data_IF_995900437654
#
_entry.id   IF_995900437654
#
_cell.length_a   1.000
_cell.length_b   1.000
_cell.length_c   1.000
_cell.angle_alpha   90.00
_cell.angle_beta   90.00
_cell.angle_gamma   90.00
#
_symmetry.space_group_name_H-M   'P 1'
#
loop_
_entity.id
_entity.type
_entity.pdbx_description
1 polymer ?
#
# COMPACT_ATOMS: atom_id res chain seq x y z
N UNK A 1 -4.98 4.62 13.17
CA UNK A 1 -3.39 5.35 13.18
C UNK A 1 -2.99 3.49 13.45
N UNK A 2 -1.51 3.92 12.65
CA UNK A 2 -0.51 2.81 13.05
C UNK A 2 0.78 3.74 13.99
N UNK A 3 1.07 2.45 15.05
CA UNK A 3 2.32 3.06 15.46
C UNK A 3 3.38 1.57 15.44
N UNK A 4 4.33 2.23 15.35
CA UNK A 4 5.68 0.95 15.45
C UNK A 4 6.40 1.37 16.25
N UNK A 5 6.92 0.72 17.12
CA UNK A 5 8.02 1.53 18.32
C UNK A 5 9.35 -0.41 18.38
N UNK A 6 10.67 0.69 17.95
CA UNK A 6 11.63 -0.41 18.42
C UNK A 6 11.61 -1.47 17.42
N UNK A 7 11.05 -1.63 15.74
CA UNK A 7 10.83 -2.50 15.31
C UNK A 7 12.08 -3.02 14.30
N UNK A 8 12.60 -4.51 14.80
CA UNK A 8 13.93 -4.87 14.47
C UNK A 8 13.37 -6.29 13.84
N UNK A 9 13.95 -6.41 12.79
CA UNK A 9 13.65 -7.77 11.43
C UNK A 9 14.98 -8.18 11.20
N UNK A 10 15.81 -9.17 11.56
CA UNK A 10 16.88 -9.88 10.60
C UNK A 10 16.26 -11.01 9.80
N UNK A 11 17.21 -11.11 8.64
CA UNK A 11 17.03 -12.45 7.73
C UNK A 11 18.41 -12.80 7.71
N UNK A 12 17.96 -14.65 8.04
CA UNK A 12 19.48 -14.94 8.03
C UNK A 12 20.87 -14.02 8.62
N UNK A 13 21.71 -13.70 8.20
CA UNK A 13 22.90 -12.70 9.04
C UNK A 13 22.50 -11.10 8.91
N UNK A 14 21.48 -10.75 7.83
CA UNK A 14 21.30 -9.58 7.31
C UNK A 14 20.29 -8.75 8.27
N UNK A 15 20.47 -7.72 9.12
CA UNK A 15 19.40 -6.73 9.41
C UNK A 15 18.78 -5.93 8.63
N UNK A 16 17.64 -6.40 8.73
CA UNK A 16 16.67 -5.21 7.24
C UNK A 16 16.18 -4.40 7.96
N UNK A 17 15.37 -4.70 9.27
CA UNK A 17 14.97 -3.43 10.08
C UNK A 17 15.92 -3.54 11.33
N UNK A 18 16.17 -2.04 11.68
CA UNK A 18 16.74 -2.10 13.36
C UNK A 18 16.41 -1.26 13.94
N UNK A 19 15.53 -1.24 14.72
CA UNK A 19 14.79 -0.49 16.18
C UNK A 19 14.36 0.63 15.20
N UNK A 20 12.90 0.22 14.36
CA UNK A 20 11.88 1.13 13.63
C UNK A 20 11.19 1.84 14.49
N UNK A 21 11.21 3.28 14.34
CA UNK A 21 9.65 4.21 14.67
C UNK A 21 9.15 4.30 14.41
N UNK A 22 8.23 4.13 13.99
CA UNK A 22 7.02 4.98 12.72
C UNK A 22 5.77 5.47 13.30
N UNK A 23 4.75 6.56 13.06
CA UNK A 23 3.84 7.10 13.77
C UNK A 23 3.11 7.37 12.23
N UNK A 24 1.55 6.70 11.69
CA UNK A 24 1.08 7.30 10.83
C UNK A 24 -0.29 7.53 11.36
N UNK A 25 -0.47 9.02 10.94
CA UNK A 25 -2.38 9.30 11.82
C UNK A 25 -3.03 9.12 10.64
N UNK A 26 -4.47 9.15 11.87
CA UNK A 26 -6.00 9.31 10.95
C UNK A 26 -5.91 10.62 10.03
N UNK A 27 -6.66 10.27 9.27
CA UNK A 27 -6.70 11.37 7.98
C UNK A 27 -5.36 11.85 7.19
N UNK A 28 -4.37 11.28 7.47
CA UNK A 28 -3.47 11.35 6.72
C UNK A 28 -2.43 10.29 5.37
N UNK A 29 -1.99 11.02 4.64
CA UNK A 29 -1.13 9.98 3.81
C UNK A 29 0.56 10.09 4.24
N UNK A 30 1.00 9.01 4.78
CA UNK A 30 2.22 8.82 4.89
C UNK A 30 3.01 7.94 4.02
N UNK A 31 3.98 8.52 3.50
CA UNK A 31 5.12 7.92 2.50
C UNK A 31 6.25 6.92 3.27
N UNK A 32 6.75 6.08 3.04
CA UNK A 32 7.61 5.52 3.28
C UNK A 32 8.63 5.26 2.05
N UNK A 33 9.68 5.89 2.18
CA UNK A 33 10.64 6.06 0.95
C UNK A 33 12.27 5.70 0.97
N UNK A 34 12.51 5.62 0.10
CA UNK A 34 13.72 5.00 -0.04
C UNK A 34 14.58 3.99 -0.53
N UNK A 35 15.85 3.68 -0.76
CA UNK A 35 16.48 3.21 -1.56
C UNK A 35 15.80 1.39 -1.80
N UNK A 36 16.01 0.77 -3.19
CA UNK A 36 15.76 -0.81 -2.87
C UNK A 36 16.40 -1.72 -1.91
N UNK A 37 15.66 -2.81 -0.80
CA UNK A 37 16.57 -3.25 0.07
C UNK A 37 16.58 -2.49 1.42
N UNK A 38 15.78 -1.36 1.32
CA UNK A 38 16.27 -0.33 2.67
C UNK A 38 15.31 -0.82 3.91
N UNK A 39 14.16 -1.79 3.49
CA UNK A 39 13.67 -2.39 4.71
C UNK A 39 11.60 -1.96 4.37
N UNK A 40 11.02 -0.89 3.07
CA UNK A 40 10.27 -0.98 2.89
C UNK A 40 9.18 -1.73 3.35
N UNK A 41 9.39 -2.76 2.03
CA UNK A 41 8.13 -3.68 2.20
C UNK A 41 8.21 -4.73 3.36
N UNK A 42 9.59 -4.56 4.00
CA UNK A 42 9.60 -5.72 4.84
C UNK A 42 8.30 -4.79 6.54
N UNK A 43 8.61 -3.48 6.30
CA UNK A 43 7.70 -3.04 7.44
C UNK A 43 6.66 -3.25 6.60
N UNK A 44 5.97 -2.83 5.87
CA UNK A 44 4.84 -2.95 5.70
C UNK A 44 4.14 -4.60 5.57
N UNK A 45 4.99 -5.35 5.32
CA UNK A 45 4.67 -7.24 5.69
C UNK A 45 4.34 -7.24 7.27
N UNK A 46 5.72 -6.78 8.13
CA UNK A 46 5.34 -6.75 9.49
C UNK A 46 3.85 -6.02 10.37
N UNK A 47 3.39 -4.67 9.60
CA UNK A 47 2.44 -4.18 9.88
C UNK A 47 0.80 -4.54 9.48
N UNK A 48 1.29 -5.37 8.30
CA UNK A 48 0.10 -6.65 7.80
C UNK A 48 0.20 -7.93 8.61
N UNK A 49 0.99 -8.10 9.65
CA UNK A 49 1.07 -9.77 10.17
C UNK A 49 1.73 -11.17 9.22
N UNK A 50 2.16 -10.35 8.57
CA UNK A 50 2.65 -11.30 7.01
C UNK A 50 3.72 -11.97 7.65
N UNK A 51 4.76 -11.24 8.51
CA UNK A 51 5.97 -12.14 9.57
C UNK A 51 5.83 -11.20 10.78
N UNK A 52 6.60 -11.71 11.94
CA UNK A 52 6.38 -11.52 12.98
C UNK A 52 8.17 -10.46 12.59
N UNK A 53 8.07 -9.65 14.08
CA UNK A 53 9.49 -9.20 14.04
C UNK A 53 10.41 -9.77 15.30
N UNK A 54 11.20 -9.89 15.07
CA UNK A 54 12.60 -9.94 15.97
C UNK A 54 12.33 -9.31 17.43
N UNK A 55 11.90 -7.85 17.44
CA UNK A 55 11.71 -7.38 18.57
C UNK A 55 10.76 -5.88 18.15
N UNK A 56 10.58 -5.46 19.17
CA UNK A 56 9.60 -4.47 18.93
C UNK A 56 8.18 -4.15 18.95
N UNK A 57 7.32 -3.60 18.68
CA UNK A 57 5.48 -4.08 18.30
C UNK A 57 5.02 -3.39 17.42
N UNK A 58 3.84 -3.20 16.98
CA UNK A 58 2.90 -3.11 15.69
C UNK A 58 1.60 -2.80 16.68
N UNK A 59 1.07 -1.46 16.71
CA UNK A 59 -0.17 -1.07 16.85
C UNK A 59 -1.37 -0.58 16.11
N UNK A 60 -2.79 -0.96 15.66
CA UNK A 60 -3.63 -1.11 14.64
C UNK A 60 -4.46 0.01 15.23
N UNK A 61 -4.58 1.17 15.22
CA UNK A 61 -5.88 1.60 15.76
C UNK A 61 -5.33 1.32 17.50
N UNK A 62 -6.27 1.00 18.23
CA UNK A 62 -6.25 0.81 19.64
C UNK A 62 -5.75 -1.00 19.52
N UNK A 63 -5.20 -1.66 19.02
CA UNK A 63 -5.29 -3.06 19.22
C UNK A 63 -3.47 -3.32 18.76
N UNK A 64 -2.99 -3.85 19.87
CA UNK A 64 -1.54 -4.63 19.46
C UNK A 64 -1.55 -5.60 18.75
N UNK A 65 -1.16 -5.78 17.35
CA UNK A 65 -0.65 -7.04 16.36
C UNK A 65 -0.39 -8.32 16.82
N UNK A 66 0.37 -8.34 18.13
CA UNK A 66 0.59 -9.47 18.68
C UNK A 66 -0.11 -10.27 19.43
N UNK A 67 -0.67 -9.60 20.32
CA UNK A 67 -1.70 -9.74 21.21
C UNK A 67 -3.06 -9.89 20.98
N UNK A 68 -3.43 -8.98 19.72
CA UNK A 68 -4.69 -8.93 19.21
C UNK A 68 -4.81 -9.40 17.39
N UNK A 69 -4.20 -10.29 16.97
CA UNK A 69 -4.27 -10.27 15.60
C UNK A 69 -5.25 -9.65 14.89
N UNK A 70 -6.35 -10.51 15.03
CA UNK A 70 -7.72 -10.62 14.52
C UNK A 70 -8.31 -9.25 14.72
N UNK A 71 -8.23 -8.91 15.71
CA UNK A 71 -8.67 -6.64 16.35
C UNK A 71 -7.73 -6.06 15.09
N UNK A 72 -6.70 -6.48 15.07
CA UNK A 72 -5.71 -5.41 14.59
C UNK A 72 -6.07 -5.52 12.92
N UNK A 73 -5.91 -6.92 12.08
CA UNK A 73 -5.78 -6.93 10.91
C UNK A 73 -7.35 -6.73 10.02
N UNK A 74 -8.90 -6.56 11.43
CA UNK A 74 -9.89 -6.23 10.66
C UNK A 74 -9.80 -5.11 10.26
N UNK A 75 -9.53 -3.81 11.16
CA UNK A 75 -8.78 -2.50 10.78
C UNK A 75 -8.15 -2.02 9.28
N UNK A 76 -7.51 -3.31 9.13
CA UNK A 76 -6.21 -3.26 7.66
C UNK A 76 -6.93 -3.71 6.08
N UNK A 77 -6.66 -2.69 5.29
CA UNK A 77 -6.44 -3.07 4.22
C UNK A 77 -5.08 -3.26 3.37
N UNK A 78 -4.85 -3.58 2.46
CA UNK A 78 -3.09 -4.31 2.24
C UNK A 78 -3.51 -4.41 0.68
N UNK A 79 -2.01 -3.65 -0.28
CA UNK A 79 -2.48 -3.93 -1.89
C UNK A 79 -0.69 -4.10 -1.73
N UNK A 80 -0.12 -5.52 -1.90
CA UNK A 80 1.23 -6.02 -1.95
C UNK A 80 1.55 -5.38 -3.45
N UNK A 81 3.06 -5.40 -3.99
CA UNK A 81 3.70 -4.65 -4.48
C UNK A 81 3.13 -5.48 -5.90
N UNK A 82 3.38 -6.61 -6.38
CA UNK A 82 2.74 -7.72 -7.48
C UNK A 82 1.38 -8.97 -6.83
N UNK A 83 0.17 -8.19 -6.78
CA UNK A 83 -0.97 -8.92 -6.24
C UNK A 83 -0.92 -9.62 -7.55
N UNK A 84 -1.50 -10.83 -6.86
CA UNK A 84 -1.44 -11.96 -7.64
C UNK A 84 -2.84 -12.83 -6.98
N UNK A 85 -3.48 -13.39 -8.36
CA UNK A 85 -5.07 -14.13 -7.82
C UNK A 85 -4.65 -15.40 -8.55
N UNK A 86 -5.58 -16.22 -8.16
CA UNK A 86 -5.84 -17.06 -8.72
C UNK A 86 -6.24 -17.51 -10.56
N UNK A 87 -5.27 -18.21 -11.05
CA UNK A 87 -5.37 -17.53 -12.61
C UNK A 87 -6.73 -18.38 -13.53
N UNK A 88 -7.61 -19.04 -12.96
CA UNK A 88 -8.69 -19.52 -13.59
C UNK A 88 -10.39 -18.67 -12.64
N UNK A 89 -9.70 -18.08 -11.94
CA UNK A 89 -10.71 -16.49 -11.48
C UNK A 89 -11.11 -16.02 -12.08
N UNK A 90 -12.47 -15.31 -12.45
CA UNK A 90 -12.50 -13.97 -13.08
C UNK A 90 -12.30 -12.99 -12.23
N UNK A 91 -12.26 -11.51 -12.39
CA UNK A 91 -12.35 -10.72 -11.93
C UNK A 91 -13.25 -10.47 -10.68
N UNK A 92 -14.94 -11.11 -11.59
CA UNK A 92 -15.57 -10.63 -10.63
C UNK A 92 -15.85 -11.95 -9.56
N UNK A 93 -15.01 -13.11 -9.45
CA UNK A 93 -15.20 -14.18 -8.91
C UNK A 93 -14.06 -13.98 -7.70
N UNK A 94 -13.12 -13.07 -7.94
CA UNK A 94 -12.46 -12.22 -6.96
C UNK A 94 -12.88 -11.23 -6.01
N UNK A 95 -13.73 -10.77 -6.74
CA UNK A 95 -14.68 -9.21 -5.74
C UNK A 95 -15.70 -10.01 -5.08
N UNK A 96 -16.18 -11.01 -5.68
CA UNK A 96 -17.41 -11.89 -4.35
C UNK A 96 -16.49 -12.90 -3.46
N UNK A 97 -15.31 -13.57 -3.84
CA UNK A 97 -15.01 -14.15 -2.91
C UNK A 97 -14.61 -12.82 -1.94
N UNK A 98 -13.34 -11.79 -1.98
CA UNK A 98 -12.85 -11.01 -1.01
C UNK A 98 -14.30 -10.38 -0.23
N UNK A 99 -15.76 -9.75 -0.85
CA UNK A 99 -16.78 -9.45 -0.39
C UNK A 99 -17.25 -10.29 0.48
N UNK A 100 -17.79 -11.79 0.60
CA UNK A 100 -18.39 -12.69 1.29
C UNK A 100 -17.53 -12.99 2.29
N UNK A 101 -15.88 -13.05 2.06
CA UNK A 101 -14.84 -13.19 3.71
C UNK A 101 -15.08 -11.79 4.33
N UNK A 102 -15.47 -10.73 3.84
CA UNK A 102 -15.61 -9.73 4.69
C UNK A 102 -17.12 -9.10 4.83
N UNK A 103 -17.96 -10.24 5.16
CA UNK A 103 -19.48 -10.09 5.24
C UNK A 103 -20.11 -8.74 4.24
N UNK A 104 -19.66 -8.53 3.20
CA UNK A 104 -20.19 -7.23 2.75
C UNK A 104 -20.98 -7.46 1.69
N UNK A 105 -22.31 -6.53 1.05
CA UNK A 105 -23.20 -6.91 0.73
C UNK A 105 -22.71 -6.75 -0.79
N UNK A 106 -23.45 -7.33 -1.62
CA UNK A 106 -22.95 -7.29 -3.53
C UNK A 106 -23.51 -5.94 -3.83
N UNK A 107 -24.09 -4.74 -3.42
CA UNK A 107 -23.89 -3.82 -3.93
C UNK A 107 -22.98 -2.82 -3.84
N UNK A 108 -22.18 -3.62 -3.09
CA UNK A 108 -20.56 -2.90 -2.49
C UNK A 108 -19.90 -3.01 -4.11
N UNK A 109 -19.91 -4.64 -4.43
CA UNK A 109 -19.21 -5.26 -5.71
C UNK A 109 -19.56 -4.37 -6.92
N UNK A 110 -20.48 -3.99 -7.05
CA UNK A 110 -20.99 -3.00 -8.11
C UNK A 110 -20.09 -1.91 -7.93
N UNK A 111 -20.09 -0.85 -6.99
CA UNK A 111 -19.43 0.08 -6.79
C UNK A 111 -18.11 0.31 -7.24
N UNK A 112 -17.49 -0.62 -6.22
CA UNK A 112 -16.09 -0.80 -6.82
C UNK A 112 -15.52 -1.08 -8.09
N UNK A 113 -16.65 -2.10 -8.50
CA UNK A 113 -16.66 -2.55 -9.87
C UNK A 113 -16.14 -0.65 -10.84
N UNK A 114 -17.20 -0.75 -10.89
CA UNK A 114 -17.74 1.11 -11.49
C UNK A 114 -16.17 1.79 -11.18
N UNK A 115 -16.12 2.01 -9.94
CA UNK A 115 -15.02 2.76 -9.76
C UNK A 115 -13.72 2.94 -10.25
N UNK A 116 -13.30 0.88 -10.43
CA UNK A 116 -12.17 0.86 -10.73
C UNK A 116 -12.37 0.42 -12.22
N UNK A 117 -13.08 0.56 -13.02
CA UNK A 117 -13.70 0.49 -14.46
C UNK A 117 -13.75 -0.73 -15.09
N UNK A 118 -13.82 -1.81 -13.93
CA UNK A 118 -14.14 -3.66 -13.85
C UNK A 118 -15.19 -3.95 -14.49
N UNK A 119 -15.87 -3.07 -14.88
CA UNK A 119 -17.09 -4.05 -15.75
C UNK A 119 -16.38 -4.69 -16.98
N UNK A 120 -16.02 -4.06 -17.84
CA UNK A 120 -15.74 -4.85 -19.05
C UNK A 120 -14.47 -6.02 -19.04
N UNK A 121 -14.21 -6.37 -18.07
CA UNK A 121 -13.28 -7.20 -17.00
C UNK A 121 -13.81 -8.27 -16.26
N UNK A 122 -15.40 -8.15 -15.70
CA UNK A 122 -15.55 -8.34 -14.59
C UNK A 122 -15.84 -10.05 -15.18
N UNK A 123 -15.84 -10.93 -16.21
CA UNK A 123 -15.93 -12.57 -16.99
C UNK A 123 -14.48 -12.62 -17.39
N UNK A 124 -13.24 -11.68 -17.36
CA UNK A 124 -12.39 -12.41 -17.84
C UNK A 124 -11.84 -13.06 -16.56
N UNK A 125 -10.95 -14.54 -16.85
CA UNK A 125 -10.19 -15.11 -16.11
C UNK A 125 -8.90 -13.96 -15.48
N UNK A 126 -8.24 -14.06 -14.68
CA UNK A 126 -7.27 -13.32 -14.11
C UNK A 126 -5.96 -13.28 -14.70
N UNK A 127 -5.95 -14.47 -15.15
CA UNK A 127 -4.55 -14.83 -15.86
C UNK A 127 -4.64 -13.98 -17.54
N UNK A 128 -5.87 -13.31 -18.19
CA UNK A 128 -6.33 -13.02 -19.09
C UNK A 128 -5.72 -11.28 -19.01
N UNK A 129 -6.14 -10.85 -17.43
CA UNK A 129 -6.11 -9.49 -17.44
C UNK A 129 -4.40 -8.89 -17.53
N UNK A 130 -4.57 -7.45 -18.33
CA UNK A 130 -3.43 -6.66 -18.40
C UNK A 130 -2.60 -6.20 -16.96
N UNK A 131 -1.45 -5.94 -16.72
CA UNK A 131 -0.35 -5.63 -15.91
C UNK A 131 -1.60 -4.28 -14.68
N UNK A 132 -1.82 -3.35 -15.83
CA UNK A 132 -2.88 -2.33 -15.56
C UNK A 132 -4.31 -2.46 -14.81
N UNK A 133 -5.18 -3.79 -15.89
CA UNK A 133 -6.44 -3.87 -15.22
C UNK A 133 -6.45 -5.40 -13.68
N UNK A 134 -5.08 -6.04 -13.76
CA UNK A 134 -4.89 -6.15 -12.44
C UNK A 134 -4.55 -5.70 -11.46
N UNK A 135 -3.85 -4.46 -11.22
CA UNK A 135 -3.64 -3.22 -10.69
C UNK A 135 -4.82 -2.88 -10.12
N UNK A 136 -5.65 -2.43 -11.14
CA UNK A 136 -6.86 -2.20 -10.81
C UNK A 136 -8.14 -2.89 -9.59
N UNK A 137 -7.71 -4.35 -10.55
CA UNK A 137 -8.42 -5.50 -9.31
C UNK A 137 -8.07 -5.42 -8.28
N UNK A 138 -6.54 -5.37 -7.72
CA UNK A 138 -6.24 -5.47 -6.47
C UNK A 138 -6.41 -4.04 -5.97
N UNK A 139 -6.78 -3.02 -6.43
CA UNK A 139 -7.51 -1.54 -5.80
C UNK A 139 -8.53 -1.95 -5.32
N UNK A 140 -9.34 -2.06 -6.56
CA UNK A 140 -10.67 -2.31 -5.92
C UNK A 140 -10.91 -3.44 -4.60
N UNK A 141 -10.33 -4.87 -4.86
CA UNK A 141 -10.04 -5.86 -3.16
C UNK A 141 -9.61 -5.01 -2.13
N UNK A 142 -8.87 -4.13 -2.39
CA UNK A 142 -8.48 -3.15 -1.09
C UNK A 142 -9.52 -2.11 -0.56
N UNK A 143 -10.38 -1.45 -1.97
CA UNK A 143 -12.04 -0.33 -1.68
C UNK A 143 -12.37 -1.23 -0.98
N UNK A 144 -12.73 -2.38 -1.38
CA UNK A 144 -13.98 -3.46 -0.54
C UNK A 144 -14.61 -3.21 0.77
N UNK A 145 -13.79 -2.81 1.86
CA UNK A 145 -14.00 -3.00 3.07
C UNK A 145 -14.49 -1.42 3.39
N UNK A 146 -13.80 -0.49 2.66
CA UNK A 146 -13.41 0.74 3.47
C UNK A 146 -12.78 1.08 4.73
N UNK A 147 -11.51 0.01 5.01
CA UNK A 147 -10.91 -0.07 5.87
C UNK A 147 -10.54 1.77 6.44
N UNK A 148 -10.54 1.71 7.93
CA UNK A 148 -9.53 2.56 8.12
C UNK A 148 -8.15 2.97 8.27
N UNK A 149 -7.96 1.94 8.16
CA UNK A 149 -6.08 1.81 7.62
C UNK A 149 -5.95 1.44 6.25
N UNK A 150 -5.23 1.92 5.43
CA UNK A 150 -5.18 1.89 4.16
C UNK A 150 -3.43 1.14 4.24
N UNK A 151 -2.87 -0.05 3.45
CA UNK A 151 -1.39 -0.06 3.85
C UNK A 151 -1.27 -0.62 2.45
N UNK A 152 0.04 0.46 1.69
CA UNK A 152 0.24 0.04 0.01
C UNK A 152 1.56 -0.06 0.15
N UNK A 153 1.71 -1.24 -0.72
CA UNK A 153 3.09 -1.53 -1.94
C UNK A 153 3.47 -1.19 -3.01
N UNK A 154 4.34 -0.31 -3.65
CA UNK A 154 3.98 0.80 -5.09
C UNK A 154 3.02 0.04 -5.88
N UNK A 155 1.88 1.26 -5.13
CA UNK A 155 1.09 1.00 -5.52
C UNK A 155 0.29 1.62 -7.11
N UNK A 156 0.91 2.58 -7.75
CA UNK A 156 0.93 3.05 -8.91
C UNK A 156 1.87 2.51 -9.72
N UNK A 157 2.49 1.35 -9.97
CA UNK A 157 3.59 0.55 -10.90
C UNK A 157 3.05 0.31 -11.95
N UNK A 158 1.87 -0.37 -12.09
CA UNK A 158 1.82 -0.70 -13.41
C UNK A 158 0.24 -0.26 -14.45
N UNK A 159 0.23 1.16 -13.26
CA UNK A 159 -1.26 2.05 -13.88
C UNK A 159 -0.61 2.67 -14.92
N UNK A 160 -1.43 3.18 -15.79
CA UNK A 160 -1.16 4.46 -16.88
C UNK A 160 -1.38 5.99 -15.83
N UNK A 161 -0.81 7.08 -16.81
CA UNK A 161 -0.83 7.88 -16.10
C UNK A 161 -2.10 9.09 -15.28
N UNK A 162 -3.33 8.20 -16.27
CA UNK A 162 -4.69 8.52 -15.47
C UNK A 162 -5.07 7.71 -14.08
N UNK A 163 -4.97 6.78 -14.53
CA UNK A 163 -5.62 5.49 -13.39
C UNK A 163 -4.42 6.03 -11.86
N UNK A 164 -3.31 6.14 -12.21
CA UNK A 164 -2.52 7.01 -11.47
C UNK A 164 -2.87 7.94 -10.39
N UNK A 165 -3.60 9.28 -11.42
CA UNK A 165 -4.24 10.66 -10.90
C UNK A 165 -5.13 9.75 -9.73
N UNK A 166 -6.02 9.35 -11.07
CA UNK A 166 -7.00 8.60 -10.01
C UNK A 166 -6.93 7.94 -8.89
N UNK A 167 -6.20 6.92 -8.82
CA UNK A 167 -5.44 6.32 -7.72
C UNK A 167 -5.20 7.61 -6.27
N UNK A 168 -4.34 8.30 -6.73
CA UNK A 168 -3.87 9.54 -5.85
C UNK A 168 -5.51 10.44 -5.08
N UNK A 169 -6.09 10.78 -6.45
CA UNK A 169 -7.20 11.43 -5.51
C UNK A 169 -8.00 10.40 -4.64
N UNK A 170 -8.49 9.37 -4.99
CA UNK A 170 -9.32 8.10 -4.08
C UNK A 170 -8.22 7.82 -2.71
N UNK A 171 -6.81 8.12 -2.71
CA UNK A 171 -6.62 7.84 -1.50
C UNK A 171 -6.74 8.85 -0.55
N UNK A 172 -6.58 10.56 -1.03
CA UNK A 172 -6.50 11.24 -0.52
C UNK A 172 -8.49 11.67 -0.10
N UNK A 173 -9.43 11.26 -0.93
CA UNK A 173 -9.86 11.26 -0.71
C UNK A 173 -10.79 10.43 0.76
N UNK A 174 -10.06 9.01 0.86
CA UNK A 174 -10.00 8.34 1.80
C UNK A 174 -9.50 8.86 3.13
N UNK A 175 -8.19 9.64 3.10
CA UNK A 175 -7.75 10.23 4.14
C UNK A 175 -8.40 11.80 4.72
N UNK A 176 -9.46 12.07 3.49
CA UNK A 176 -10.33 13.04 4.39
C UNK A 176 -11.37 12.68 4.55
N UNK A 177 -11.74 11.16 4.70
CA UNK A 177 -12.48 10.60 5.82
C UNK A 177 -12.53 9.68 6.89
N UNK A 178 -10.58 10.10 7.01
CA UNK A 178 -10.61 10.05 8.32
C UNK A 178 -9.67 8.90 8.30
N UNK A 179 -9.16 8.01 7.04
CA UNK A 179 -8.32 6.61 7.00
C UNK A 179 -6.96 7.01 7.28
N UNK A 180 -5.99 6.22 8.07
CA UNK A 180 -4.87 6.20 7.91
C UNK A 180 -4.53 5.55 6.53
N UNK A 181 -3.57 6.36 5.92
CA UNK A 181 -3.01 5.83 4.58
C UNK A 181 -0.94 5.58 4.61
N UNK A 182 -0.60 4.21 4.55
CA UNK A 182 0.41 4.19 4.44
C UNK A 182 0.87 3.48 2.84
N UNK A 183 1.91 4.01 2.46
CA UNK A 183 2.19 3.89 1.38
C UNK A 183 3.90 3.72 1.29
N UNK A 184 4.58 2.96 0.99
CA UNK A 184 5.86 2.46 0.44
C UNK A 184 5.87 2.84 -0.90
N UNK A 185 7.22 3.56 -1.65
CA UNK A 185 7.39 4.08 -2.83
C UNK A 185 8.52 4.34 -2.84
N UNK A 186 8.91 3.93 -4.42
CA UNK A 186 10.35 4.86 -4.93
C UNK A 186 9.87 6.10 -6.05
N UNK A 187 8.48 5.82 -6.55
CA UNK A 187 8.45 6.68 -7.25
C UNK A 187 8.12 8.26 -6.84
N UNK A 188 8.85 8.75 -6.16
CA UNK A 188 9.03 9.93 -5.99
C UNK A 188 8.21 11.29 -6.27
N UNK A 189 8.44 11.72 -7.16
CA UNK A 189 8.25 12.71 -8.02
C UNK A 189 6.44 12.61 -8.56
N UNK A 190 6.16 11.60 -8.74
CA UNK A 190 4.95 10.85 -8.73
C UNK A 190 3.99 11.98 -7.58
N UNK A 191 4.29 11.30 -6.35
CA UNK A 191 4.15 11.62 -5.28
C UNK A 191 4.49 12.91 -4.58
N UNK A 192 5.20 13.87 -5.10
CA UNK A 192 5.18 15.34 -4.99
C UNK A 192 3.94 16.45 -4.46
N UNK A 193 3.54 16.44 -3.33
CA UNK A 193 2.57 17.66 -3.02
C UNK A 193 1.64 16.00 -2.84
N UNK A 194 1.72 15.15 -3.15
CA UNK A 194 0.30 14.14 -2.81
C UNK A 194 0.10 13.51 -1.73
N UNK A 195 1.41 13.56 -0.76
CA UNK A 195 1.14 12.90 0.74
C UNK A 195 1.42 14.17 2.03
N UNK A 196 1.04 14.11 2.91
CA UNK A 196 1.37 14.84 4.21
C UNK A 196 2.83 14.65 4.55
N UNK A 197 2.92 13.31 4.58
CA UNK A 197 4.47 13.48 5.38
C UNK A 197 5.01 12.21 4.80
N UNK A 198 6.76 12.24 4.86
CA UNK A 198 7.42 11.63 3.78
C UNK A 198 8.70 11.01 5.08
N UNK A 199 8.74 9.60 5.14
CA UNK A 199 10.06 9.31 6.00
C UNK A 199 10.37 8.61 5.25
N UNK A 200 11.88 8.71 5.16
CA UNK A 200 12.92 7.91 4.53
C UNK A 200 13.57 6.90 4.77
N UNK A 201 13.76 5.69 4.60
CA UNK A 201 14.09 4.47 5.72
C UNK A 201 15.32 4.57 5.22
N UNK A 202 16.66 4.66 5.76
CA UNK A 202 17.64 4.67 5.52
C UNK A 202 18.64 3.20 6.57
N UNK A 203 18.87 1.96 6.04
CA UNK A 203 19.81 1.12 6.93
C UNK A 203 18.76 0.57 7.83
N UNK A 204 17.06 0.29 7.51
CA UNK A 204 16.35 0.23 8.72
C UNK A 204 15.95 1.12 9.33
N UNK A 205 16.20 1.91 9.08
CA UNK A 205 16.11 3.15 10.33
C UNK A 205 15.00 4.21 9.52
N UNK A 206 14.60 5.15 10.29
CA UNK A 206 13.98 6.34 9.86
C UNK A 206 15.34 7.31 10.04
N UNK A 207 15.79 7.30 8.48
CA UNK A 207 16.52 8.55 8.44
C UNK A 207 16.33 9.78 8.56
N UNK A 208 15.43 10.50 8.09
CA UNK A 208 15.10 11.53 7.59
C UNK A 208 13.07 11.83 7.60
N UNK A 209 12.65 12.77 8.13
CA UNK A 209 11.24 13.37 7.94
C UNK A 209 11.33 14.41 7.49
N UNK A 210 10.18 14.29 5.59
CA UNK A 210 10.47 15.79 5.09
C UNK A 210 8.87 15.77 4.51
N UNK A 211 8.38 17.23 4.41
CA UNK A 211 7.13 17.14 3.68
C UNK A 211 7.32 17.02 2.57
N UNK A 212 6.34 16.23 1.61
CA UNK A 212 6.11 15.79 0.83
C UNK A 212 6.14 16.81 -0.62
N UNK A 213 6.07 17.97 -0.48
CA UNK A 213 6.74 18.73 -1.22
C UNK A 213 8.06 19.59 -1.70
N UNK A 214 8.74 18.58 -1.10
CA UNK A 214 10.12 18.51 -0.59
C UNK A 214 10.82 17.63 -1.55
N UNK A 215 10.50 16.48 -1.10
CA UNK A 215 10.78 15.08 -1.99
C UNK A 215 12.08 15.11 -2.87
N UNK A 216 11.97 15.52 -4.25
CA UNK A 216 12.21 16.22 -5.18
C UNK A 216 13.94 16.82 -4.82
N UNK A 217 13.66 17.25 -3.83
CA UNK A 217 15.13 18.61 -3.69
C UNK A 217 15.51 17.53 -2.40
N UNK A 218 15.24 16.86 -1.38
CA UNK A 218 15.95 15.70 -0.93
C UNK A 218 16.18 14.73 -1.70
N UNK A 219 15.87 14.30 -2.79
CA UNK A 219 16.61 13.16 -3.12
C UNK A 219 16.90 13.65 -4.89
N UNK A 220 17.98 14.59 -5.09
CA UNK A 220 18.17 15.13 -6.16
C UNK A 220 18.73 13.66 -7.42
N UNK A 221 18.63 12.22 -6.92
CA UNK A 221 18.87 11.64 -7.74
C UNK A 221 17.19 10.99 -8.71
N UNK A 222 16.24 11.31 -8.04
CA UNK A 222 15.03 11.57 -8.88
C UNK A 222 15.00 11.75 -9.77
N UNK A 223 15.46 12.86 -10.26
CA UNK A 223 15.37 13.76 -10.93
C UNK A 223 16.37 13.53 -12.43
N UNK A 224 17.08 12.73 -11.95
CA UNK A 224 18.09 11.99 -13.19
C UNK A 224 17.89 10.67 -13.83
N UNK A 225 16.53 10.28 -14.18
CA UNK A 225 16.35 8.82 -14.68
C UNK A 225 14.86 9.38 -15.93
N UNK A 226 15.92 9.42 -16.81
CA UNK A 226 15.14 9.97 -18.18
C UNK A 226 14.02 8.20 -18.46
N UNK A 227 12.75 8.73 -18.61
CA UNK A 227 11.84 7.52 -18.98
C UNK A 227 12.97 6.72 -19.74
N UNK A 228 13.00 5.41 -19.55
CA UNK A 228 13.72 4.44 -20.48
C UNK A 228 12.44 4.23 -22.07
N UNK A 229 12.49 4.75 -22.62
CA UNK A 229 11.71 4.69 -23.79
C UNK A 229 12.02 3.22 -24.54
N UNK A 230 11.33 2.18 -23.85
CA UNK A 230 11.42 1.29 -24.72
C UNK A 230 10.60 1.08 -26.40
N UNK A 231 11.67 1.28 -26.99
CA UNK A 231 12.05 1.08 -28.35
C UNK A 231 11.93 -0.35 -28.50
N UNK A 232 11.25 -1.19 -29.26
CA UNK A 232 11.17 -2.16 -29.51
C UNK A 232 9.88 -3.51 -29.39
#
# INVERSE_FOLDING_TARGET
MITITGLTKTYGCRRVLDGLDISAAPGQITLLVGANGCGKTTTLRQVCGLSSPDAGRVVIGTSDLAASPRAALAQLSFLPQSPRFHPKLTAGDILEFYARLRGLPSSRIAAVEAQWGLADARDQATARLSGGTRQRLALAVLSLPDAPVLVLDEPGLSLDPDWRRFLYAELRAAARRGATVLVATHLLGEWNGQADRCLALEAGRVGRELPSARLLDAFPFARSRPALVHAG
#
